data_IF_940459168260
#
_entry.id   IF_940459168260
#
_cell.length_a   1.000
_cell.length_b   1.000
_cell.length_c   1.000
_cell.angle_alpha   90.00
_cell.angle_beta   90.00
_cell.angle_gamma   90.00
#
_symmetry.space_group_name_H-M   'P 1'
#
loop_
_entity.id
_entity.type
_entity.pdbx_description
1 polymer ?
2 non-polymer ?
3 non-polymer ?
4 non-polymer ?
5 water ?
#
# COMPACT_ATOMS: atom_id res chain seq x y z
C UNK A 14 -11.90 -28.60 17.84
N UNK A 15 -12.44 -27.69 17.04
CA UNK A 15 -11.61 -26.64 16.43
C UNK A 15 -11.00 -25.71 17.48
N UNK A 16 -9.77 -25.27 17.25
CA UNK A 16 -9.16 -24.27 18.13
C UNK A 16 -9.92 -22.95 18.03
N UNK A 17 -10.14 -22.31 19.16
CA UNK A 17 -10.80 -21.01 19.22
C UNK A 17 -9.83 -19.98 19.76
N UNK A 18 -10.09 -18.71 19.44
CA UNK A 18 -9.26 -17.61 19.93
C UNK A 18 -10.14 -16.37 20.04
N UNK A 19 -10.04 -15.68 21.18
CA UNK A 19 -10.85 -14.49 21.49
C UNK A 19 -12.33 -14.76 21.23
N UNK A 20 -12.78 -15.95 21.64
CA UNK A 20 -14.18 -16.29 21.65
C UNK A 20 -14.78 -16.67 20.31
N UNK A 21 -14.00 -16.67 19.22
CA UNK A 21 -14.55 -17.00 17.91
C UNK A 21 -13.73 -18.10 17.24
N UNK A 22 -14.39 -18.79 16.30
CA UNK A 22 -13.79 -19.93 15.61
C UNK A 22 -12.61 -19.45 14.77
N UNK A 23 -11.55 -20.26 14.77
CA UNK A 23 -10.35 -20.04 13.99
C UNK A 23 -9.81 -21.44 13.64
N UNK A 24 -10.52 -22.21 12.82
CA UNK A 24 -10.19 -23.63 12.64
C UNK A 24 -9.33 -23.79 11.41
N UNK A 25 -8.04 -23.99 11.65
CA UNK A 25 -7.03 -24.07 10.62
C UNK A 25 -6.36 -25.42 10.62
N UNK A 26 -6.84 -26.35 11.46
CA UNK A 26 -6.12 -27.56 11.72
C UNK A 26 -6.46 -28.67 10.75
N UNK A 27 -5.75 -29.79 10.87
CA UNK A 27 -4.72 -29.98 11.89
C UNK A 27 -3.32 -29.47 11.53
N UNK A 28 -3.15 -28.93 10.33
CA UNK A 28 -1.81 -28.54 9.90
C UNK A 28 -1.24 -27.44 10.77
N UNK A 29 -2.09 -26.50 11.20
CA UNK A 29 -1.62 -25.32 11.92
C UNK A 29 -2.13 -25.41 13.34
N UNK A 30 -1.21 -25.34 14.31
CA UNK A 30 -1.54 -25.49 15.72
C UNK A 30 -0.87 -24.41 16.55
N UNK A 31 -1.15 -24.45 17.85
CA UNK A 31 -0.54 -23.53 18.82
C UNK A 31 -0.74 -22.08 18.40
N UNK A 32 -2.01 -21.68 18.37
CA UNK A 32 -2.38 -20.37 17.84
C UNK A 32 -2.13 -19.28 18.88
N UNK A 33 -1.79 -18.10 18.37
CA UNK A 33 -1.57 -16.93 19.20
C UNK A 33 -2.11 -15.71 18.47
N UNK A 34 -2.96 -14.95 19.16
CA UNK A 34 -3.57 -13.79 18.56
C UNK A 34 -2.54 -12.70 18.33
N UNK A 35 -2.52 -12.13 17.13
CA UNK A 35 -1.67 -10.98 16.82
C UNK A 35 -2.46 -9.68 16.86
N UNK A 36 -3.60 -9.62 16.20
CA UNK A 36 -4.41 -8.42 16.24
C UNK A 36 -5.57 -8.46 15.27
N UNK A 37 -6.27 -7.33 15.23
CA UNK A 37 -7.47 -7.16 14.42
C UNK A 37 -7.12 -6.29 13.22
N UNK A 38 -7.41 -6.80 12.02
CA UNK A 38 -7.07 -6.06 10.83
C UNK A 38 -8.27 -5.70 9.99
N UNK A 39 -8.00 -5.21 8.78
CA UNK A 39 -9.07 -4.78 7.89
C UNK A 39 -10.07 -5.88 7.60
N UNK A 40 -9.62 -7.14 7.60
CA UNK A 40 -10.50 -8.24 7.24
C UNK A 40 -11.13 -8.95 8.43
N UNK A 41 -10.49 -8.91 9.59
CA UNK A 41 -10.89 -9.73 10.73
C UNK A 41 -9.67 -10.05 11.58
N UNK A 42 -9.66 -11.25 12.15
CA UNK A 42 -8.65 -11.64 13.13
C UNK A 42 -7.39 -12.19 12.49
N UNK A 43 -6.23 -11.83 13.06
CA UNK A 43 -4.93 -12.29 12.60
C UNK A 43 -4.23 -13.01 13.75
N UNK A 44 -3.72 -14.21 13.49
CA UNK A 44 -3.03 -15.01 14.49
C UNK A 44 -1.73 -15.53 13.91
N UNK A 45 -0.84 -15.92 14.80
CA UNK A 45 0.29 -16.75 14.43
C UNK A 45 -0.01 -18.17 14.83
N UNK A 46 0.69 -19.10 14.17
CA UNK A 46 0.43 -20.51 14.39
C UNK A 46 1.64 -21.30 13.95
N UNK A 47 1.73 -22.53 14.43
CA UNK A 47 2.81 -23.42 14.03
C UNK A 47 2.39 -24.26 12.84
N UNK A 48 3.16 -24.16 11.77
CA UNK A 48 2.94 -24.95 10.55
C UNK A 48 3.62 -26.29 10.75
N UNK A 49 2.81 -27.33 11.02
CA UNK A 49 3.37 -28.64 11.35
C UNK A 49 4.06 -29.29 10.16
N UNK A 50 3.76 -28.84 8.94
CA UNK A 50 4.41 -29.39 7.76
C UNK A 50 5.78 -28.74 7.53
N UNK A 51 5.84 -27.42 7.58
CA UNK A 51 7.09 -26.73 7.28
C UNK A 51 7.91 -26.44 8.54
N UNK A 52 7.38 -26.75 9.71
CA UNK A 52 8.11 -26.63 10.97
C UNK A 52 8.52 -25.19 11.24
N UNK A 53 7.61 -24.26 10.96
CA UNK A 53 7.84 -22.84 11.21
C UNK A 53 6.53 -22.24 11.70
N UNK A 54 6.65 -21.12 12.42
CA UNK A 54 5.43 -20.37 12.70
C UNK A 54 5.11 -19.47 11.52
N UNK A 55 3.81 -19.26 11.31
CA UNK A 55 3.26 -18.50 10.19
C UNK A 55 2.25 -17.51 10.73
N UNK A 56 1.85 -16.59 9.87
CA UNK A 56 0.71 -15.72 10.14
C UNK A 56 -0.49 -16.24 9.36
N UNK A 57 -1.67 -16.16 9.98
CA UNK A 57 -2.94 -16.56 9.37
C UNK A 57 -3.97 -15.46 9.62
N UNK A 58 -4.60 -14.98 8.55
CA UNK A 58 -5.68 -14.00 8.69
C UNK A 58 -7.01 -14.65 8.29
N UNK A 59 -8.02 -14.44 9.14
CA UNK A 59 -9.36 -14.95 8.92
C UNK A 59 -10.20 -13.88 8.22
N UNK A 60 -10.80 -14.27 7.09
CA UNK A 60 -11.58 -13.38 6.25
C UNK A 60 -12.98 -13.94 6.13
N UNK A 61 -13.98 -13.09 6.37
CA UNK A 61 -15.40 -13.46 6.37
C UNK A 61 -16.18 -12.47 5.52
N UNK A 62 -16.10 -12.58 4.19
CA UNK A 62 -16.58 -11.50 3.32
C UNK A 62 -17.93 -11.72 2.65
N UNK A 63 -18.52 -12.91 2.80
CA UNK A 63 -19.42 -13.35 1.75
C UNK A 63 -20.79 -12.67 1.79
N UNK A 64 -21.07 -11.88 2.82
CA UNK A 64 -22.34 -11.15 2.88
C UNK A 64 -22.40 -9.96 1.92
N UNK A 65 -21.25 -9.39 1.55
CA UNK A 65 -21.22 -8.06 0.94
C UNK A 65 -20.37 -8.02 -0.33
N UNK A 66 -20.95 -7.43 -1.37
CA UNK A 66 -20.27 -7.15 -2.63
C UNK A 66 -18.84 -6.64 -2.42
N UNK A 67 -18.71 -5.54 -1.66
CA UNK A 67 -17.41 -4.87 -1.55
C UNK A 67 -16.41 -5.70 -0.78
N UNK A 68 -16.85 -6.39 0.28
CA UNK A 68 -15.96 -7.32 0.98
C UNK A 68 -15.45 -8.39 0.03
N UNK A 69 -16.36 -9.04 -0.71
CA UNK A 69 -15.95 -10.07 -1.65
C UNK A 69 -15.03 -9.49 -2.73
N UNK A 70 -15.29 -8.24 -3.12
CA UNK A 70 -14.42 -7.53 -4.08
C UNK A 70 -12.99 -7.46 -3.57
N UNK A 71 -12.81 -6.91 -2.37
CA UNK A 71 -11.45 -6.75 -1.83
C UNK A 71 -10.76 -8.09 -1.66
N UNK A 72 -11.50 -9.10 -1.17
CA UNK A 72 -10.92 -10.42 -0.94
C UNK A 72 -10.44 -11.04 -2.25
N UNK A 73 -11.27 -10.95 -3.29
CA UNK A 73 -10.87 -11.50 -4.58
C UNK A 73 -9.66 -10.77 -5.15
N UNK A 74 -9.61 -9.43 -5.02
CA UNK A 74 -8.45 -8.70 -5.52
C UNK A 74 -7.17 -9.16 -4.80
N UNK A 75 -7.23 -9.19 -3.46
CA UNK A 75 -6.07 -9.59 -2.67
C UNK A 75 -5.58 -10.98 -3.07
N UNK A 76 -6.51 -11.95 -3.16
CA UNK A 76 -6.10 -13.31 -3.47
C UNK A 76 -5.56 -13.40 -4.89
N UNK A 77 -6.32 -12.87 -5.88
CA UNK A 77 -5.91 -12.99 -7.28
C UNK A 77 -4.54 -12.37 -7.50
N UNK A 78 -4.33 -11.17 -6.97
CA UNK A 78 -3.07 -10.48 -7.24
C UNK A 78 -1.92 -11.18 -6.54
N UNK A 79 -2.08 -11.52 -5.26
CA UNK A 79 -0.95 -12.07 -4.52
C UNK A 79 -0.58 -13.46 -5.02
N UNK A 80 -1.54 -14.24 -5.51
CA UNK A 80 -1.20 -15.54 -6.11
C UNK A 80 -0.48 -15.38 -7.44
N UNK A 81 -0.68 -14.28 -8.15
CA UNK A 81 0.03 -14.11 -9.41
C UNK A 81 1.38 -13.46 -9.25
N UNK A 82 1.55 -12.64 -8.23
CA UNK A 82 2.84 -11.97 -8.02
C UNK A 82 3.83 -12.90 -7.33
N UNK A 83 5.10 -12.78 -7.70
CA UNK A 83 6.18 -13.52 -7.04
C UNK A 83 7.37 -12.56 -6.94
N UNK A 84 7.57 -11.98 -5.75
CA UNK A 84 8.61 -10.96 -5.59
C UNK A 84 9.03 -10.89 -4.13
N UNK A 85 10.34 -10.75 -3.90
CA UNK A 85 10.91 -10.75 -2.55
C UNK A 85 10.31 -9.67 -1.65
N UNK A 86 9.86 -8.55 -2.24
CA UNK A 86 9.34 -7.43 -1.46
C UNK A 86 7.82 -7.33 -1.53
N UNK A 87 7.14 -8.43 -1.86
CA UNK A 87 5.68 -8.49 -1.84
C UNK A 87 5.33 -9.75 -1.07
N UNK A 88 4.43 -9.62 -0.09
CA UNK A 88 4.09 -10.79 0.71
C UNK A 88 3.44 -11.86 -0.18
N UNK A 89 3.79 -13.08 0.05
CA UNK A 89 3.17 -14.15 -0.71
C UNK A 89 1.99 -14.75 0.04
N UNK A 90 1.25 -15.60 -0.65
CA UNK A 90 0.28 -16.48 -0.02
C UNK A 90 0.85 -17.89 -0.03
N UNK A 91 1.07 -18.46 1.16
CA UNK A 91 1.61 -19.81 1.29
C UNK A 91 0.54 -20.87 1.23
N UNK A 92 -0.66 -20.54 1.67
CA UNK A 92 -1.71 -21.54 1.81
C UNK A 92 -3.02 -20.77 1.99
N UNK A 93 -4.11 -21.38 1.57
CA UNK A 93 -5.44 -20.84 1.84
C UNK A 93 -6.29 -21.98 2.35
N UNK A 94 -6.95 -21.76 3.48
CA UNK A 94 -7.78 -22.77 4.12
C UNK A 94 -9.23 -22.34 3.98
N UNK A 95 -10.06 -23.24 3.48
CA UNK A 95 -11.51 -23.03 3.49
C UNK A 95 -12.20 -24.38 3.36
N UNK A 96 -13.52 -24.37 3.58
CA UNK A 96 -14.31 -25.59 3.50
C UNK A 96 -14.22 -26.22 2.10
N UNK A 97 -14.52 -27.52 1.99
CA UNK A 97 -14.41 -28.19 0.69
C UNK A 97 -15.47 -27.80 -0.32
N UNK A 98 -16.56 -27.18 0.11
CA UNK A 98 -17.67 -26.87 -0.79
C UNK A 98 -18.06 -25.41 -0.60
N UNK A 99 -18.65 -24.82 -1.64
CA UNK A 99 -19.14 -23.45 -1.54
C UNK A 99 -20.18 -23.35 -0.43
N UNK A 100 -21.12 -24.30 -0.40
CA UNK A 100 -22.17 -24.32 0.60
C UNK A 100 -21.61 -24.18 2.00
N UNK A 101 -20.51 -24.87 2.27
CA UNK A 101 -19.96 -24.94 3.61
C UNK A 101 -18.94 -23.85 3.89
N UNK A 102 -18.57 -23.07 2.88
CA UNK A 102 -17.52 -22.06 3.01
C UNK A 102 -18.13 -20.77 3.56
N UNK A 103 -17.74 -20.40 4.79
CA UNK A 103 -18.15 -19.12 5.36
C UNK A 103 -16.97 -18.21 5.63
N UNK A 104 -15.81 -18.79 5.86
CA UNK A 104 -14.59 -18.05 6.14
C UNK A 104 -13.49 -18.56 5.22
N UNK A 105 -12.49 -17.72 5.00
CA UNK A 105 -11.29 -18.09 4.25
C UNK A 105 -10.10 -17.67 5.10
N UNK A 106 -9.13 -18.57 5.27
CA UNK A 106 -7.93 -18.24 6.03
C UNK A 106 -6.75 -18.16 5.08
N UNK A 107 -6.06 -17.03 5.10
CA UNK A 107 -4.88 -16.83 4.27
C UNK A 107 -3.67 -17.02 5.15
N UNK A 108 -2.80 -17.94 4.76
CA UNK A 108 -1.55 -18.22 5.47
C UNK A 108 -0.41 -17.51 4.76
N UNK A 109 0.40 -16.76 5.52
CA UNK A 109 1.51 -15.99 4.97
C UNK A 109 2.72 -16.13 5.89
N UNK A 110 3.90 -15.75 5.37
CA UNK A 110 5.10 -15.72 6.21
C UNK A 110 4.83 -14.87 7.44
N UNK A 111 5.35 -15.33 8.59
CA UNK A 111 5.25 -14.58 9.83
C UNK A 111 6.32 -13.49 9.85
N UNK A 112 5.90 -12.25 9.96
CA UNK A 112 6.83 -11.14 10.03
C UNK A 112 6.91 -10.66 11.47
N UNK A 113 7.90 -9.83 11.75
CA UNK A 113 8.06 -9.40 13.14
C UNK A 113 7.15 -8.23 13.48
N UNK A 114 6.95 -7.30 12.54
CA UNK A 114 6.20 -6.09 12.84
C UNK A 114 5.75 -5.48 11.52
N UNK A 115 5.07 -4.34 11.59
CA UNK A 115 4.84 -3.54 10.39
C UNK A 115 5.42 -2.15 10.64
N UNK A 116 5.54 -1.36 9.57
CA UNK A 116 6.23 -0.08 9.70
C UNK A 116 5.43 0.90 10.57
N UNK A 117 4.11 0.75 10.60
CA UNK A 117 3.29 1.58 11.48
C UNK A 117 3.67 1.34 12.94
N UNK A 118 3.71 0.07 13.34
CA UNK A 118 4.07 -0.26 14.72
C UNK A 118 5.52 0.12 15.01
N UNK A 119 6.40 -0.11 14.04
CA UNK A 119 7.79 0.24 14.23
C UNK A 119 7.96 1.75 14.41
N UNK A 120 7.26 2.56 13.62
CA UNK A 120 7.48 4.01 13.73
C UNK A 120 6.86 4.60 14.99
N UNK A 121 5.93 3.88 15.64
CA UNK A 121 5.40 4.35 16.91
C UNK A 121 6.48 4.47 17.98
N UNK A 122 7.49 3.60 17.95
CA UNK A 122 8.40 3.51 19.09
C UNK A 122 9.88 3.50 18.72
N UNK A 123 10.25 3.45 17.45
CA UNK A 123 11.64 3.26 17.08
C UNK A 123 12.06 4.39 16.16
N UNK A 124 13.17 5.02 16.51
CA UNK A 124 13.85 5.95 15.61
C UNK A 124 14.63 5.16 14.56
N UNK A 125 14.46 5.53 13.30
CA UNK A 125 15.17 4.86 12.21
C UNK A 125 16.50 5.55 11.93
N UNK A 126 17.57 4.76 11.84
CA UNK A 126 18.84 5.29 11.33
C UNK A 126 18.68 5.63 9.85
N UNK A 127 19.53 6.55 9.36
CA UNK A 127 19.46 6.84 7.93
C UNK A 127 19.71 5.59 7.11
N UNK A 128 20.56 4.67 7.59
CA UNK A 128 20.78 3.42 6.85
C UNK A 128 19.49 2.60 6.76
N UNK A 129 18.70 2.56 7.83
CA UNK A 129 17.43 1.85 7.77
C UNK A 129 16.44 2.53 6.84
N UNK A 130 16.37 3.87 6.91
CA UNK A 130 15.45 4.60 6.04
C UNK A 130 15.78 4.31 4.58
N UNK A 131 17.07 4.31 4.26
CA UNK A 131 17.51 4.09 2.89
C UNK A 131 17.15 2.68 2.44
N UNK A 132 17.45 1.68 3.28
CA UNK A 132 17.15 0.29 2.95
C UNK A 132 15.64 0.04 2.84
N UNK A 133 14.84 0.58 3.79
CA UNK A 133 13.40 0.44 3.67
C UNK A 133 12.89 1.06 2.38
N UNK A 134 13.31 2.29 2.09
CA UNK A 134 12.79 2.95 0.90
C UNK A 134 13.20 2.20 -0.36
N UNK A 135 14.45 1.70 -0.39
CA UNK A 135 14.89 0.88 -1.53
C UNK A 135 13.93 -0.29 -1.74
N UNK A 136 13.60 -1.00 -0.66
CA UNK A 136 12.79 -2.20 -0.79
C UNK A 136 11.35 -1.86 -1.19
N UNK A 137 10.80 -0.78 -0.64
CA UNK A 137 9.46 -0.35 -1.07
C UNK A 137 9.44 -0.12 -2.57
N UNK A 138 10.41 0.66 -3.08
CA UNK A 138 10.43 1.00 -4.50
C UNK A 138 10.72 -0.22 -5.36
N UNK A 139 11.55 -1.14 -4.87
CA UNK A 139 11.86 -2.35 -5.64
C UNK A 139 10.59 -3.18 -5.81
N UNK A 140 9.85 -3.36 -4.73
CA UNK A 140 8.56 -4.04 -4.84
C UNK A 140 7.59 -3.28 -5.72
N UNK A 141 7.56 -1.96 -5.59
CA UNK A 141 6.62 -1.18 -6.39
C UNK A 141 6.97 -1.21 -7.87
N UNK A 142 8.27 -1.32 -8.20
CA UNK A 142 8.64 -1.44 -9.61
C UNK A 142 7.98 -2.67 -10.22
N UNK A 143 7.98 -3.76 -9.47
CA UNK A 143 7.34 -4.98 -9.94
C UNK A 143 5.82 -4.82 -10.07
N UNK A 144 5.19 -4.26 -9.04
CA UNK A 144 3.75 -4.01 -9.09
C UNK A 144 3.40 -3.17 -10.31
N UNK A 145 4.08 -2.04 -10.49
CA UNK A 145 3.75 -1.17 -11.61
C UNK A 145 4.09 -1.79 -12.95
N UNK A 146 5.13 -2.63 -13.00
CA UNK A 146 5.44 -3.34 -14.24
C UNK A 146 4.33 -4.32 -14.64
N UNK A 147 3.49 -4.74 -13.69
CA UNK A 147 2.34 -5.59 -13.98
C UNK A 147 1.12 -4.76 -14.35
N UNK A 148 1.28 -3.44 -14.47
CA UNK A 148 0.19 -2.53 -14.77
C UNK A 148 -0.82 -2.46 -13.63
N UNK A 149 -0.37 -2.71 -12.40
CA UNK A 149 -1.23 -2.69 -11.22
C UNK A 149 -0.85 -1.49 -10.37
N UNK A 150 -1.86 -0.84 -9.81
CA UNK A 150 -1.73 0.21 -8.82
C UNK A 150 -2.11 -0.35 -7.45
N UNK A 151 -1.27 -0.11 -6.44
CA UNK A 151 -1.59 -0.63 -5.11
C UNK A 151 -2.72 0.16 -4.49
N UNK A 152 -2.60 1.48 -4.52
CA UNK A 152 -3.62 2.48 -4.16
C UNK A 152 -3.86 2.56 -2.67
N UNK A 153 -3.10 1.85 -1.83
CA UNK A 153 -3.28 2.08 -0.40
C UNK A 153 -1.97 1.85 0.33
N UNK A 154 -0.88 2.39 -0.23
CA UNK A 154 0.41 2.24 0.44
C UNK A 154 0.45 3.14 1.66
N UNK A 155 0.87 2.58 2.80
CA UNK A 155 0.99 3.29 4.06
C UNK A 155 1.79 2.40 5.01
N UNK A 156 2.31 2.94 6.11
CA UNK A 156 3.18 2.13 6.97
C UNK A 156 2.56 0.83 7.43
N UNK A 157 1.25 0.81 7.73
CA UNK A 157 0.67 -0.43 8.24
C UNK A 157 0.56 -1.53 7.19
N UNK A 158 0.76 -1.20 5.89
CA UNK A 158 0.74 -2.19 4.83
C UNK A 158 2.14 -2.62 4.41
N UNK A 159 3.15 -2.35 5.25
CA UNK A 159 4.52 -2.75 4.98
C UNK A 159 4.97 -3.61 6.15
N UNK A 160 5.19 -4.89 5.91
CA UNK A 160 5.67 -5.79 6.95
C UNK A 160 7.19 -5.89 6.91
N UNK A 161 7.78 -6.14 8.11
CA UNK A 161 9.21 -6.27 8.29
C UNK A 161 9.49 -7.52 9.10
N UNK A 162 10.50 -8.29 8.71
CA UNK A 162 10.89 -9.44 9.53
C UNK A 162 12.02 -9.04 10.47
N UNK A 163 12.62 -10.02 11.16
CA UNK A 163 13.59 -9.66 12.20
C UNK A 163 14.89 -9.13 11.63
N UNK A 164 15.12 -9.30 10.33
CA UNK A 164 16.34 -8.81 9.71
C UNK A 164 16.00 -7.65 8.78
N UNK A 165 14.83 -7.06 9.01
CA UNK A 165 14.42 -5.83 8.35
C UNK A 165 14.19 -6.00 6.84
N UNK A 166 13.92 -7.25 6.42
CA UNK A 166 13.38 -7.47 5.07
C UNK A 166 11.94 -6.97 5.03
N UNK A 167 11.59 -6.24 3.97
CA UNK A 167 10.33 -5.51 3.91
C UNK A 167 9.46 -6.12 2.83
N UNK A 168 8.17 -6.31 3.14
CA UNK A 168 7.22 -6.83 2.16
C UNK A 168 5.96 -5.98 2.12
N UNK A 169 5.55 -5.64 0.90
CA UNK A 169 4.31 -4.89 0.65
C UNK A 169 3.13 -5.84 0.78
N UNK A 170 2.09 -5.42 1.50
CA UNK A 170 0.92 -6.28 1.71
C UNK A 170 -0.35 -5.51 1.36
N UNK A 171 -1.44 -6.26 1.37
CA UNK A 171 -2.84 -5.82 1.18
C UNK A 171 -3.16 -5.12 -0.12
N UNK A 172 -3.55 -5.90 -1.10
CA UNK A 172 -3.90 -5.40 -2.41
C UNK A 172 -5.41 -5.32 -2.60
N UNK A 173 -6.16 -5.28 -1.49
CA UNK A 173 -7.62 -5.24 -1.57
C UNK A 173 -8.19 -4.02 -2.29
N UNK A 174 -7.45 -2.92 -2.35
CA UNK A 174 -7.90 -1.73 -3.07
C UNK A 174 -7.17 -1.54 -4.40
N UNK A 175 -6.37 -2.53 -4.82
CA UNK A 175 -5.58 -2.40 -6.04
C UNK A 175 -6.47 -2.40 -7.28
N UNK A 176 -5.95 -1.80 -8.36
CA UNK A 176 -6.65 -1.72 -9.63
C UNK A 176 -5.63 -1.83 -10.76
N UNK A 177 -6.11 -2.23 -11.94
CA UNK A 177 -5.28 -2.11 -13.14
C UNK A 177 -5.21 -0.64 -13.55
N UNK A 178 -4.01 -0.16 -13.90
CA UNK A 178 -3.85 1.25 -14.25
C UNK A 178 -4.70 1.60 -15.46
N UNK A 179 -5.28 2.80 -15.45
CA UNK A 179 -6.17 3.23 -16.52
C UNK A 179 -6.03 4.74 -16.68
N UNK A 180 -4.88 5.20 -17.16
CA UNK A 180 -4.64 6.65 -17.17
C UNK A 180 -5.57 7.41 -18.08
N UNK A 181 -6.13 6.75 -19.11
CA UNK A 181 -6.99 7.49 -20.04
C UNK A 181 -8.35 7.80 -19.46
N UNK A 182 -8.70 7.21 -18.33
CA UNK A 182 -9.98 7.46 -17.68
C UNK A 182 -9.78 7.99 -16.26
N UNK A 183 -8.68 8.72 -16.02
CA UNK A 183 -8.37 9.17 -14.68
C UNK A 183 -9.08 10.47 -14.28
N UNK A 184 -9.62 11.24 -15.23
CA UNK A 184 -10.12 12.58 -14.91
C UNK A 184 -11.50 12.50 -14.28
N UNK A 185 -11.74 13.35 -13.29
CA UNK A 185 -13.02 13.44 -12.61
C UNK A 185 -13.15 14.85 -12.06
N UNK A 186 -14.26 15.09 -11.38
CA UNK A 186 -14.56 16.40 -10.83
C UNK A 186 -13.94 16.64 -9.47
N UNK A 187 -14.19 17.85 -8.99
CA UNK A 187 -13.64 18.36 -7.74
C UNK A 187 -14.37 17.76 -6.55
N UNK A 188 -13.59 17.28 -5.57
CA UNK A 188 -14.13 16.72 -4.33
C UNK A 188 -14.88 15.42 -4.59
N UNK A 189 -14.37 14.61 -5.52
CA UNK A 189 -14.95 13.29 -5.82
C UNK A 189 -14.53 12.29 -4.75
N UNK A 190 -15.50 11.51 -4.27
CA UNK A 190 -15.28 10.63 -3.14
C UNK A 190 -14.19 9.62 -3.46
N UNK A 191 -13.51 9.17 -2.40
CA UNK A 191 -12.35 8.31 -2.56
C UNK A 191 -12.19 7.46 -1.32
N UNK A 192 -11.63 6.26 -1.50
CA UNK A 192 -11.67 5.22 -0.46
C UNK A 192 -10.33 5.08 0.27
N UNK A 193 -9.20 5.18 -0.43
CA UNK A 193 -7.87 4.91 0.15
C UNK A 193 -7.53 5.90 1.26
N UNK A 194 -6.48 5.58 2.04
CA UNK A 194 -6.25 6.22 3.34
C UNK A 194 -5.87 7.70 3.24
N UNK A 195 -6.54 8.53 4.03
CA UNK A 195 -6.52 9.97 3.79
C UNK A 195 -5.11 10.57 3.82
N UNK A 196 -4.31 10.22 4.83
CA UNK A 196 -3.02 10.89 5.02
C UNK A 196 -2.05 10.62 3.89
N UNK A 197 -2.28 9.58 3.08
CA UNK A 197 -1.36 9.18 2.02
C UNK A 197 -1.93 9.47 0.64
N UNK A 198 -3.02 10.25 0.57
CA UNK A 198 -3.70 10.59 -0.68
C UNK A 198 -3.01 11.75 -1.40
N UNK A 199 -2.73 11.55 -2.68
CA UNK A 199 -2.12 12.60 -3.50
C UNK A 199 -3.07 13.79 -3.68
N UNK A 200 -2.53 14.99 -3.84
CA UNK A 200 -3.41 16.17 -3.91
C UNK A 200 -4.43 16.08 -5.02
N UNK A 201 -4.04 15.50 -6.16
CA UNK A 201 -4.97 15.45 -7.30
C UNK A 201 -6.22 14.60 -7.01
N UNK A 202 -6.18 13.73 -6.01
CA UNK A 202 -7.37 12.95 -5.67
C UNK A 202 -8.52 13.88 -5.28
N UNK A 203 -8.21 14.92 -4.50
CA UNK A 203 -9.21 15.89 -4.09
C UNK A 203 -9.59 16.87 -5.22
N UNK A 204 -8.78 16.96 -6.26
CA UNK A 204 -8.96 17.96 -7.30
C UNK A 204 -9.61 17.42 -8.56
N UNK A 205 -9.04 16.35 -9.18
CA UNK A 205 -9.52 15.96 -10.51
C UNK A 205 -9.09 14.55 -10.92
N UNK A 206 -8.71 13.67 -9.98
CA UNK A 206 -8.16 12.37 -10.33
C UNK A 206 -8.92 11.24 -9.64
N UNK A 207 -9.18 10.17 -10.39
CA UNK A 207 -9.73 8.96 -9.81
C UNK A 207 -8.68 8.03 -9.20
N UNK A 208 -7.39 8.39 -9.26
CA UNK A 208 -6.39 7.48 -8.72
C UNK A 208 -6.13 6.29 -9.60
N UNK A 209 -6.22 6.46 -10.92
CA UNK A 209 -5.99 5.37 -11.85
C UNK A 209 -4.63 5.45 -12.54
N UNK A 210 -3.68 6.24 -12.02
CA UNK A 210 -2.36 6.30 -12.63
C UNK A 210 -1.30 5.99 -11.58
N UNK A 211 -0.14 5.56 -12.06
CA UNK A 211 0.91 5.08 -11.18
C UNK A 211 1.43 6.17 -10.24
N UNK A 212 1.31 7.44 -10.66
CA UNK A 212 1.79 8.53 -9.81
C UNK A 212 1.08 8.58 -8.46
N UNK A 213 -0.09 7.94 -8.34
CA UNK A 213 -0.79 7.91 -7.06
C UNK A 213 0.02 7.16 -6.00
N UNK A 214 0.69 6.08 -6.41
CA UNK A 214 1.48 5.28 -5.49
C UNK A 214 2.77 6.00 -5.11
N UNK A 215 3.37 6.73 -6.06
CA UNK A 215 4.63 7.42 -5.74
C UNK A 215 4.39 8.46 -4.67
N UNK A 216 3.24 9.17 -4.75
CA UNK A 216 2.91 10.13 -3.70
C UNK A 216 2.89 9.45 -2.34
N UNK A 217 2.18 8.32 -2.24
CA UNK A 217 2.11 7.59 -0.98
C UNK A 217 3.50 7.24 -0.47
N UNK A 218 4.39 6.81 -1.35
CA UNK A 218 5.74 6.44 -0.91
C UNK A 218 6.47 7.67 -0.40
N UNK A 219 6.25 8.82 -1.05
CA UNK A 219 6.83 10.06 -0.57
C UNK A 219 6.37 10.38 0.83
N UNK A 220 5.08 10.16 1.11
CA UNK A 220 4.55 10.37 2.45
C UNK A 220 5.20 9.41 3.44
N UNK A 221 5.44 8.16 3.01
CA UNK A 221 6.05 7.17 3.90
C UNK A 221 7.49 7.55 4.19
N UNK A 222 8.23 7.99 3.18
CA UNK A 222 9.59 8.48 3.41
C UNK A 222 9.61 9.62 4.43
N UNK A 223 8.72 10.60 4.26
CA UNK A 223 8.71 11.73 5.20
C UNK A 223 8.45 11.24 6.61
N UNK A 224 7.57 10.23 6.74
CA UNK A 224 7.21 9.72 8.04
C UNK A 224 8.36 8.91 8.66
N UNK A 225 9.14 8.22 7.83
CA UNK A 225 10.34 7.55 8.34
C UNK A 225 11.38 8.56 8.84
N UNK A 226 11.41 9.74 8.22
CA UNK A 226 12.40 10.74 8.64
C UNK A 226 12.07 11.35 9.99
N UNK A 227 10.78 11.42 10.36
CA UNK A 227 10.39 12.13 11.58
C UNK A 227 9.51 11.35 12.54
N UNK A 228 9.07 10.14 12.20
CA UNK A 228 8.15 9.37 13.04
C UNK A 228 6.82 10.08 13.26
N UNK A 229 6.41 10.95 12.34
CA UNK A 229 5.11 11.62 12.38
C UNK A 229 4.61 11.70 10.94
N UNK A 230 3.33 11.48 10.69
CA UNK A 230 2.82 11.71 9.32
C UNK A 230 3.04 13.15 8.88
N UNK A 231 3.43 13.31 7.61
CA UNK A 231 3.74 14.66 7.14
C UNK A 231 2.47 15.46 6.88
N UNK A 232 1.38 14.81 6.46
CA UNK A 232 0.14 15.48 6.09
C UNK A 232 -1.05 14.86 6.82
N UNK A 233 -1.18 15.11 8.13
CA UNK A 233 -2.21 14.43 8.93
C UNK A 233 -3.56 15.15 8.90
N UNK A 234 -4.17 15.19 7.72
CA UNK A 234 -5.46 15.85 7.59
C UNK A 234 -6.53 15.16 8.43
N UNK A 235 -7.49 15.95 8.89
CA UNK A 235 -8.53 15.45 9.76
C UNK A 235 -9.82 15.11 9.03
N UNK A 236 -9.94 15.49 7.76
CA UNK A 236 -11.10 15.17 6.93
C UNK A 236 -10.71 15.47 5.50
N UNK A 237 -11.65 15.25 4.58
CA UNK A 237 -11.33 15.11 3.16
C UNK A 237 -10.64 16.34 2.59
N UNK A 238 -11.28 17.54 2.67
CA UNK A 238 -10.60 18.70 2.07
C UNK A 238 -9.46 19.19 2.95
N UNK A 239 -9.53 18.95 4.27
CA UNK A 239 -8.39 19.29 5.15
C UNK A 239 -7.10 18.66 4.68
N UNK A 240 -7.18 17.47 4.09
CA UNK A 240 -5.97 16.83 3.59
C UNK A 240 -5.25 17.73 2.58
N UNK A 241 -6.02 18.40 1.70
CA UNK A 241 -5.37 19.23 0.70
C UNK A 241 -4.73 20.44 1.35
N UNK A 242 -5.32 20.96 2.42
CA UNK A 242 -4.76 22.17 3.01
C UNK A 242 -3.48 21.85 3.80
N UNK A 243 -3.33 20.63 4.31
CA UNK A 243 -2.03 20.20 4.82
C UNK A 243 -0.98 20.11 3.72
N UNK A 244 -1.35 19.53 2.59
CA UNK A 244 -0.38 19.38 1.51
C UNK A 244 0.09 20.75 1.03
N UNK A 245 -0.86 21.64 0.78
CA UNK A 245 -0.51 22.98 0.30
C UNK A 245 0.23 23.81 1.36
N UNK A 246 -0.01 23.55 2.64
CA UNK A 246 0.71 24.28 3.67
C UNK A 246 2.20 24.01 3.68
N UNK A 247 2.64 22.90 3.09
CA UNK A 247 4.07 22.59 3.00
C UNK A 247 4.60 22.83 1.60
N UNK A 248 3.88 22.38 0.55
CA UNK A 248 4.36 22.59 -0.80
C UNK A 248 4.22 24.03 -1.24
N UNK A 249 3.34 24.79 -0.60
CA UNK A 249 3.00 26.12 -1.04
C UNK A 249 2.07 26.10 -2.23
N UNK A 250 1.75 27.32 -2.70
CA UNK A 250 0.79 27.52 -3.79
C UNK A 250 1.32 26.90 -5.07
N UNK A 251 0.51 26.16 -5.81
CA UNK A 251 0.97 25.63 -7.10
C UNK A 251 1.23 26.75 -8.09
N UNK A 252 2.20 26.50 -8.97
CA UNK A 252 2.61 27.43 -9.99
C UNK A 252 1.51 27.62 -11.03
N UNK A 253 1.64 28.68 -11.84
CA UNK A 253 0.66 28.85 -12.90
C UNK A 253 0.67 27.68 -13.87
N UNK A 254 1.86 27.17 -14.21
CA UNK A 254 1.98 26.02 -15.09
C UNK A 254 1.21 24.84 -14.53
N UNK A 255 1.35 24.58 -13.22
CA UNK A 255 0.68 23.45 -12.62
C UNK A 255 -0.83 23.68 -12.53
N UNK A 256 -1.26 24.91 -12.27
CA UNK A 256 -2.71 25.18 -12.32
C UNK A 256 -3.25 25.01 -13.73
N UNK A 257 -2.48 25.44 -14.74
CA UNK A 257 -2.97 25.33 -16.11
C UNK A 257 -3.19 23.88 -16.52
N UNK A 258 -2.53 22.93 -15.85
CA UNK A 258 -2.74 21.51 -16.11
C UNK A 258 -4.05 20.97 -15.54
N UNK A 259 -4.71 21.74 -14.68
CA UNK A 259 -5.99 21.37 -14.10
C UNK A 259 -7.05 22.09 -14.93
N UNK A 260 -7.69 21.38 -15.83
CA UNK A 260 -8.64 22.10 -16.70
C UNK A 260 -9.97 22.28 -15.99
N UNK A 261 -10.32 21.39 -15.07
CA UNK A 261 -11.61 21.50 -14.39
C UNK A 261 -11.71 22.83 -13.62
N UNK A 262 -12.76 23.60 -13.91
CA UNK A 262 -12.84 24.97 -13.37
C UNK A 262 -13.09 24.97 -11.87
N UNK A 263 -13.90 24.03 -11.36
CA UNK A 263 -14.18 24.03 -9.93
C UNK A 263 -12.92 23.78 -9.14
N UNK A 264 -12.10 22.84 -9.59
CA UNK A 264 -10.85 22.56 -8.90
C UNK A 264 -9.89 23.74 -9.06
N UNK A 265 -9.70 24.22 -10.30
CA UNK A 265 -8.77 25.33 -10.52
C UNK A 265 -9.18 26.55 -9.70
N UNK A 266 -10.47 26.89 -9.70
CA UNK A 266 -10.87 28.11 -9.01
C UNK A 266 -10.78 27.96 -7.50
N UNK A 267 -10.94 26.75 -6.98
CA UNK A 267 -10.68 26.55 -5.56
C UNK A 267 -9.24 26.94 -5.23
N UNK A 268 -8.29 26.42 -6.02
CA UNK A 268 -6.89 26.74 -5.74
C UNK A 268 -6.63 28.24 -5.92
N UNK A 269 -7.25 28.86 -6.92
CA UNK A 269 -7.04 30.30 -7.13
C UNK A 269 -7.60 31.15 -6.01
N UNK A 270 -8.58 30.63 -5.26
CA UNK A 270 -9.24 31.36 -4.19
C UNK A 270 -8.40 31.44 -2.93
N UNK A 271 -7.34 30.66 -2.84
CA UNK A 271 -6.53 30.54 -1.63
C UNK A 271 -5.52 31.68 -1.59
N UNK A 272 -5.24 32.22 -0.42
CA UNK A 272 -4.10 33.14 -0.30
C UNK A 272 -2.80 32.43 -0.66
N UNK A 273 -1.81 33.21 -1.11
CA UNK A 273 -0.47 32.71 -1.39
C UNK A 273 0.11 32.01 -0.16
N UNK A 274 0.67 30.82 -0.37
CA UNK A 274 1.39 30.05 0.65
C UNK A 274 2.80 29.79 0.11
N UNK A 275 3.83 30.10 0.91
CA UNK A 275 5.19 29.76 0.51
C UNK A 275 5.51 28.30 0.83
N UNK A 276 6.38 27.73 0.01
CA UNK A 276 6.93 26.41 0.26
C UNK A 276 7.71 26.41 1.57
N UNK A 277 7.54 25.35 2.35
CA UNK A 277 8.37 25.10 3.53
C UNK A 277 9.57 24.26 3.08
N UNK A 278 10.80 24.73 3.28
CA UNK A 278 11.96 23.96 2.81
C UNK A 278 12.05 22.63 3.54
N UNK A 279 12.35 21.57 2.77
CA UNK A 279 12.42 20.25 3.38
C UNK A 279 13.45 20.20 4.50
N UNK A 280 14.55 20.95 4.34
CA UNK A 280 15.60 20.81 5.35
C UNK A 280 15.27 21.59 6.60
N UNK A 281 14.25 22.46 6.54
CA UNK A 281 13.75 23.05 7.76
C UNK A 281 12.82 22.09 8.50
N UNK A 282 11.99 21.36 7.74
CA UNK A 282 11.11 20.36 8.33
C UNK A 282 11.89 19.17 8.86
N UNK A 283 12.99 18.82 8.20
CA UNK A 283 13.74 17.61 8.52
C UNK A 283 15.21 17.98 8.64
N UNK A 284 15.58 18.71 9.69
CA UNK A 284 16.97 19.22 9.75
C UNK A 284 18.03 18.15 9.96
N UNK A 285 17.68 16.91 10.34
CA UNK A 285 18.66 15.84 10.53
C UNK A 285 18.78 14.92 9.31
N UNK A 286 17.93 15.13 8.31
CA UNK A 286 17.83 14.19 7.18
C UNK A 286 19.01 14.33 6.22
N UNK A 287 19.35 13.22 5.60
CA UNK A 287 20.31 13.20 4.51
C UNK A 287 19.83 14.10 3.37
N UNK A 288 20.73 14.92 2.83
CA UNK A 288 20.30 15.84 1.79
C UNK A 288 19.85 15.11 0.54
N UNK A 289 20.45 13.96 0.22
CA UNK A 289 19.99 13.19 -0.93
C UNK A 289 18.59 12.62 -0.69
N UNK A 290 18.29 12.20 0.54
CA UNK A 290 16.94 11.74 0.87
C UNK A 290 15.93 12.86 0.62
N UNK A 291 16.27 14.10 1.00
CA UNK A 291 15.30 15.18 0.83
C UNK A 291 15.14 15.55 -0.63
N UNK A 292 16.18 15.38 -1.42
CA UNK A 292 16.05 15.65 -2.84
C UNK A 292 15.06 14.67 -3.47
N UNK A 293 15.18 13.40 -3.11
CA UNK A 293 14.24 12.40 -3.62
C UNK A 293 12.84 12.63 -3.06
N UNK A 294 12.73 12.95 -1.77
CA UNK A 294 11.44 13.28 -1.18
C UNK A 294 10.72 14.36 -1.98
N UNK A 295 11.48 15.41 -2.37
CA UNK A 295 10.89 16.52 -3.10
C UNK A 295 10.32 16.05 -4.42
N UNK A 296 11.03 15.12 -5.09
CA UNK A 296 10.60 14.62 -6.38
C UNK A 296 9.41 13.68 -6.25
N UNK A 297 9.28 12.97 -5.14
CA UNK A 297 8.09 12.12 -4.95
C UNK A 297 6.87 12.92 -4.52
N UNK A 298 7.07 13.97 -3.74
CA UNK A 298 5.99 14.84 -3.31
C UNK A 298 5.88 16.08 -4.20
N UNK A 299 5.87 15.85 -5.50
CA UNK A 299 5.66 16.91 -6.47
C UNK A 299 4.16 17.05 -6.69
N UNK A 300 3.69 18.30 -6.70
CA UNK A 300 2.25 18.56 -6.80
C UNK A 300 1.67 18.05 -8.11
N UNK A 301 2.30 18.40 -9.23
CA UNK A 301 1.86 17.99 -10.56
C UNK A 301 2.16 16.52 -10.77
N UNK A 302 1.15 15.65 -10.88
CA UNK A 302 1.44 14.22 -11.05
C UNK A 302 2.23 13.88 -12.31
N UNK A 303 2.14 14.69 -13.36
CA UNK A 303 2.91 14.44 -14.57
C UNK A 303 4.40 14.69 -14.36
N UNK A 304 4.75 15.61 -13.46
CA UNK A 304 6.15 15.89 -13.18
C UNK A 304 6.71 15.01 -12.07
N UNK A 305 5.84 14.30 -11.36
CA UNK A 305 6.26 13.48 -10.23
C UNK A 305 7.17 12.35 -10.72
N UNK A 306 8.20 12.04 -9.94
CA UNK A 306 9.16 11.01 -10.36
C UNK A 306 8.45 9.66 -10.45
N UNK A 307 8.89 8.82 -11.40
CA UNK A 307 8.35 7.46 -11.55
C UNK A 307 9.23 6.47 -10.81
N UNK A 308 8.72 5.25 -10.63
CA UNK A 308 9.38 4.32 -9.71
C UNK A 308 10.78 3.96 -10.19
N UNK A 309 10.97 3.75 -11.50
CA UNK A 309 12.31 3.37 -11.96
C UNK A 309 13.29 4.53 -11.87
N UNK A 310 12.83 5.77 -12.02
CA UNK A 310 13.71 6.92 -11.78
C UNK A 310 14.07 7.05 -10.31
N UNK A 311 13.10 6.78 -9.43
CA UNK A 311 13.37 6.87 -8.00
C UNK A 311 14.44 5.87 -7.61
N UNK A 312 14.38 4.65 -8.15
CA UNK A 312 15.40 3.63 -7.85
C UNK A 312 16.79 4.09 -8.25
N UNK A 313 16.91 4.84 -9.36
CA UNK A 313 18.20 5.35 -9.85
C UNK A 313 18.64 6.65 -9.18
N UNK A 314 17.90 7.15 -8.20
CA UNK A 314 18.27 8.40 -7.55
C UNK A 314 19.54 8.20 -6.72
N UNK A 315 20.43 9.20 -6.66
CA UNK A 315 21.66 9.09 -5.85
C UNK A 315 21.46 8.62 -4.41
N UNK A 316 20.31 8.93 -3.79
CA UNK A 316 20.10 8.49 -2.42
C UNK A 316 20.19 6.98 -2.31
N UNK A 317 19.79 6.26 -3.37
CA UNK A 317 19.72 4.81 -3.35
C UNK A 317 20.90 4.14 -4.02
N UNK A 318 22.03 4.86 -4.18
CA UNK A 318 23.13 4.35 -4.99
C UNK A 318 23.75 3.08 -4.42
N UNK A 319 23.74 2.93 -3.09
CA UNK A 319 24.34 1.74 -2.48
C UNK A 319 23.60 0.46 -2.88
N UNK A 320 22.31 0.57 -3.23
CA UNK A 320 21.48 -0.59 -3.51
C UNK A 320 21.10 -0.74 -4.98
N UNK A 321 21.11 0.36 -5.73
CA UNK A 321 20.52 0.34 -7.07
C UNK A 321 21.21 -0.67 -7.99
N UNK A 322 20.42 -1.55 -8.57
CA UNK A 322 20.93 -2.53 -9.52
C UNK A 322 19.76 -3.02 -10.37
N UNK A 323 19.54 -2.42 -11.55
CA UNK A 323 18.31 -2.74 -12.29
C UNK A 323 18.20 -4.20 -12.67
N UNK A 324 19.32 -4.91 -12.84
CA UNK A 324 19.27 -6.32 -13.14
C UNK A 324 18.79 -7.13 -11.95
N UNK A 325 18.81 -6.57 -10.75
CA UNK A 325 18.32 -7.25 -9.57
C UNK A 325 17.04 -6.60 -9.06
N UNK A 326 16.30 -5.94 -9.95
CA UNK A 326 15.04 -5.28 -9.63
C UNK A 326 14.05 -5.82 -10.67
N UNK A 327 13.52 -7.01 -10.42
CA UNK A 327 12.78 -7.72 -11.47
C UNK A 327 11.41 -7.13 -11.75
N UNK A 328 10.90 -7.41 -12.94
CA UNK A 328 9.56 -7.01 -13.34
C UNK A 328 8.72 -8.25 -13.58
N UNK A 329 7.42 -8.01 -13.71
CA UNK A 329 6.45 -9.08 -13.84
C UNK A 329 6.53 -9.71 -15.22
N UNK A 330 6.30 -11.03 -15.28
CA UNK A 330 6.29 -11.77 -16.53
C UNK A 330 5.21 -11.29 -17.48
N UNK A 331 4.11 -10.76 -16.96
CA UNK A 331 3.06 -10.31 -17.86
C UNK A 331 2.19 -9.30 -17.13
N UNK A 332 1.66 -8.30 -17.83
CA UNK A 332 0.71 -7.38 -17.18
C UNK A 332 -0.50 -8.14 -16.66
N UNK A 333 -1.18 -7.53 -15.72
CA UNK A 333 -2.26 -8.15 -14.99
C UNK A 333 -3.57 -7.57 -15.49
N UNK A 342 -21.00 -7.35 -10.80
CA UNK A 342 -20.99 -8.77 -10.44
C UNK A 342 -21.32 -8.95 -8.96
N UNK A 343 -22.40 -9.67 -8.66
CA UNK A 343 -22.86 -9.77 -7.27
C UNK A 343 -22.03 -10.76 -6.47
N UNK A 344 -22.27 -10.74 -5.15
CA UNK A 344 -21.50 -11.56 -4.23
C UNK A 344 -21.56 -13.05 -4.58
N UNK A 345 -22.66 -13.50 -5.17
CA UNK A 345 -22.77 -14.93 -5.46
C UNK A 345 -21.76 -15.35 -6.51
N UNK A 346 -21.61 -14.57 -7.57
CA UNK A 346 -20.55 -14.89 -8.51
C UNK A 346 -19.18 -14.68 -7.88
N UNK A 347 -19.05 -13.73 -6.94
CA UNK A 347 -17.75 -13.46 -6.32
C UNK A 347 -17.36 -14.54 -5.34
N UNK A 348 -18.32 -15.08 -4.59
CA UNK A 348 -18.01 -16.25 -3.76
C UNK A 348 -17.55 -17.40 -4.63
N UNK A 349 -18.20 -17.60 -5.78
CA UNK A 349 -17.80 -18.65 -6.70
C UNK A 349 -16.38 -18.40 -7.21
N UNK A 350 -16.05 -17.14 -7.49
CA UNK A 350 -14.69 -16.79 -7.93
C UNK A 350 -13.67 -17.03 -6.84
N UNK A 351 -13.97 -16.62 -5.62
CA UNK A 351 -13.07 -16.85 -4.50
C UNK A 351 -12.89 -18.35 -4.25
N UNK A 352 -13.97 -19.12 -4.34
CA UNK A 352 -13.86 -20.57 -4.20
C UNK A 352 -12.95 -21.14 -5.29
N UNK A 353 -13.14 -20.70 -6.53
CA UNK A 353 -12.30 -21.12 -7.66
C UNK A 353 -10.85 -20.69 -7.47
N UNK A 354 -10.63 -19.46 -7.02
CA UNK A 354 -9.26 -18.97 -6.92
C UNK A 354 -8.47 -19.70 -5.85
N UNK A 355 -9.14 -20.27 -4.85
CA UNK A 355 -8.48 -20.92 -3.73
C UNK A 355 -8.41 -22.44 -3.88
N UNK A 356 -8.86 -22.96 -5.02
CA UNK A 356 -8.96 -24.42 -5.19
C UNK A 356 -7.60 -25.11 -5.17
N UNK A 357 -6.55 -24.40 -5.60
CA UNK A 357 -5.24 -25.02 -5.75
C UNK A 357 -4.67 -25.49 -4.41
N UNK A 358 -5.21 -25.00 -3.30
CA UNK A 358 -4.68 -25.36 -2.00
C UNK A 358 -5.45 -26.50 -1.35
N UNK A 359 -6.44 -27.04 -2.04
CA UNK A 359 -7.08 -28.31 -1.64
C UNK A 359 -6.33 -29.52 -2.22
N UNK A 360 -6.38 -30.67 -1.52
CA UNK A 360 -6.98 -30.84 -0.19
X LIG B 1 -12.79 11.08 3.80
X LIG B 1 -12.94 10.20 2.65
X LIG B 1 -12.47 10.31 5.00
X LIG B 1 -11.69 12.01 3.56
X LIG B 1 -14.02 11.83 4.04
X LIG C 1 0.98 -6.05 11.73
X LIG C 1 1.15 -9.74 10.71
X LIG C 1 -0.33 -8.08 11.91
X LIG C 1 -2.30 -7.25 12.86
X LIG C 1 -1.69 -8.34 9.22
X LIG C 1 -3.66 -7.04 12.22
X LIG C 1 -1.31 -6.09 12.73
X LIG C 1 0.05 -9.83 8.72
X LIG C 1 -0.34 -6.57 11.62
X LIG C 1 2.28 -11.81 7.94
X LIG C 1 3.15 -11.36 10.05
X LIG C 1 -2.51 -8.85 8.19
X LIG C 1 -0.55 -9.01 9.55
X LIG C 1 -1.67 -8.40 12.25
X LIG C 1 1.12 -10.31 9.45
X LIG C 1 2.18 -11.18 9.12
X LIG C 1 3.05 -10.75 11.22
X LIG C 1 2.09 -9.91 11.66
X LIG C 1 0.06 -8.91 10.78
X LIG C 1 -3.56 -6.68 10.85
X LIG C 1 -0.62 -5.88 13.95
X LIG D 1 -3.90 2.21 9.67
X LIG D 1 -4.00 3.41 8.79
X LIG D 1 -2.65 2.43 10.96
X LIG D 1 -5.37 2.03 10.72
#
# INVERSE_FOLDING_TARGET
HHHHHHMAAAAAAGPEMVRGQVFDVGPRYTNLSYIGEGAYGMVCSAYDNLNKVRVAIKKISPFEHQTYCQRTLREIKILLRFRHENIIGINDIIRAPTIEQMKDVYIVQDLMETDLYKLLKTQHLSNDHICYFLYQILRGLKYIHSANVLHRDLKPSNLLLNTTCDLKICDFGLARVADPDHDHTGFLTEYVATRWYRAPEIMLNSKGYTKSIDIWSVGCILAEMLSNRPIFPGKHYLDQLNHILGILGSPSQEDLNCIINLKARNYLLSLPHKNKVPWNRLFPNADSKALDLLDKMLTFNPHKRIEVEQALAHPYLEQYYDPSDEPIAEAPFKFDMELDDLPKEKLKELIFEETARFQPGYRS
SO4 S O1 O2 O3 O4
DF8 O3 C4 C5 C6 N1 C7 C8 N2 C9 N3 N4 N C O C1 C2 C3 N5 N6 O1 O2
DMS S O C1 C2
#
